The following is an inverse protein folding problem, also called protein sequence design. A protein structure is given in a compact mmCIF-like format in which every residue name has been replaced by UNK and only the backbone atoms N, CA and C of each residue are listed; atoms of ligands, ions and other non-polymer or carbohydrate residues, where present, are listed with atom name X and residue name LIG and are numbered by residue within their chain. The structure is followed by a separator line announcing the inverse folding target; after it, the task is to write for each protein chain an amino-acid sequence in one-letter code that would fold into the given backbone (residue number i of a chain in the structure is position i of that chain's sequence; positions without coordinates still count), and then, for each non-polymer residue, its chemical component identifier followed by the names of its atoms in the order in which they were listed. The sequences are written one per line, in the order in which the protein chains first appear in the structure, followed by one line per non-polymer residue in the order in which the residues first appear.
data_IF_901637450152
#
_entry.id   IF_901637450152
#
_cell.length_a   1.000
_cell.length_b   1.000
_cell.length_c   1.000
_cell.angle_alpha   90.00
_cell.angle_beta   90.00
_cell.angle_gamma   90.00
#
_symmetry.space_group_name_H-M   'P 1'
#
loop_
_entity.id
_entity.type
_entity.pdbx_description
1 polymer ?
#
# COMPACT_ATOMS: atom_id res chain seq x y z
N UNK A 1 -22.02 -14.73 -22.31
CA UNK A 1 -21.27 -13.82 -23.16
C UNK A 1 -20.41 -12.96 -22.61
N UNK A 2 -18.70 -13.19 -22.01
CA UNK A 2 -17.92 -13.20 -21.47
C UNK A 2 -17.46 -12.23 -22.17
N UNK A 3 -17.79 -10.95 -22.03
CA UNK A 3 -17.42 -9.56 -22.89
C UNK A 3 -16.07 -9.26 -21.81
N UNK A 4 -14.84 -9.51 -21.91
CA UNK A 4 -13.81 -8.83 -20.77
C UNK A 4 -13.55 -7.41 -21.70
N UNK A 5 -14.34 -6.25 -20.88
CA UNK A 5 -14.32 -4.71 -20.96
C UNK A 5 -12.76 -4.64 -20.99
N UNK A 6 -12.32 -4.27 -21.81
CA UNK A 6 -11.42 -3.57 -22.47
C UNK A 6 -11.43 -2.03 -23.38
N UNK A 7 -10.00 -1.60 -22.61
CA UNK A 7 -9.85 -0.27 -23.83
C UNK A 7 -9.47 -0.06 -25.51
N UNK A 8 -9.71 1.06 -25.75
CA UNK A 8 -9.37 0.67 -27.44
C UNK A 8 -7.83 0.33 -27.72
N UNK A 9 -7.04 -0.01 -26.80
CA UNK A 9 -5.59 -0.53 -26.58
C UNK A 9 -5.97 -2.15 -26.57
N UNK A 10 -6.73 -2.55 -26.03
CA UNK A 10 -6.87 -3.89 -25.64
C UNK A 10 -6.42 -4.42 -24.55
N UNK A 11 -6.27 -3.39 -23.42
CA UNK A 11 -6.23 -3.66 -22.04
C UNK A 11 -7.37 -3.81 -21.11
N UNK A 12 -7.43 -4.64 -20.22
CA UNK A 12 -8.35 -4.79 -19.71
C UNK A 12 -9.03 -3.65 -18.75
N UNK A 13 -9.94 -3.13 -19.34
CA UNK A 13 -10.98 -2.33 -18.15
C UNK A 13 -11.21 -2.96 -17.41
N UNK A 14 -10.65 -2.71 -15.72
CA UNK A 14 -11.42 -3.20 -14.72
C UNK A 14 -12.40 -2.43 -14.18
N UNK A 15 -13.32 -2.43 -15.07
CA UNK A 15 -14.65 -1.60 -14.71
C UNK A 15 -15.73 -1.99 -13.86
N UNK A 16 -15.12 -3.24 -13.42
CA UNK A 16 -15.78 -3.66 -11.74
C UNK A 16 -15.59 -2.84 -10.90
N UNK A 17 -16.46 -1.89 -10.00
CA UNK A 17 -16.11 -1.49 -8.68
C UNK A 17 -15.61 -2.47 -7.73
N UNK A 18 -14.75 -1.43 -6.95
CA UNK A 18 -13.86 -2.00 -5.85
C UNK A 18 -13.80 -1.13 -4.61
N UNK A 19 -14.16 -1.81 -3.29
CA UNK A 19 -13.82 -1.54 -2.02
C UNK A 19 -12.45 -0.98 -2.13
N UNK A 20 -12.57 -0.09 -0.77
CA UNK A 20 -11.13 0.34 -0.47
C UNK A 20 -10.18 -0.71 0.15
N UNK A 21 -10.09 -1.72 -0.09
CA UNK A 21 -9.54 -3.08 0.15
C UNK A 21 -8.85 -3.37 -1.43
N UNK A 22 -9.80 -2.72 -2.76
CA UNK A 22 -9.12 -3.48 -4.19
C UNK A 22 -10.61 -4.61 -3.86
N UNK A 23 -10.85 -5.09 -3.66
CA UNK A 23 -11.63 -6.22 -3.65
C UNK A 23 -12.92 -6.31 -4.76
N UNK A 24 -13.27 -6.67 -5.72
CA UNK A 24 -14.36 -6.68 -6.64
C UNK A 24 -15.62 -6.39 -6.22
N UNK A 25 -16.43 -5.31 -6.32
CA UNK A 25 -17.94 -5.57 -5.57
C UNK A 25 -18.57 -6.43 -6.89
N UNK A 26 -20.08 -6.40 -6.59
CA UNK A 26 -21.25 -6.76 -7.14
C UNK A 26 -21.48 -5.46 -8.64
N UNK A 27 -21.79 -5.64 -10.14
CA UNK A 27 -21.81 -4.91 -10.57
C UNK A 27 -23.20 -3.81 -10.35
N UNK A 28 -23.55 -2.54 -10.71
CA UNK A 28 -23.75 -1.47 -10.26
C UNK A 28 -23.76 -1.21 -8.40
N UNK A 29 -22.68 -1.66 -7.66
CA UNK A 29 -22.56 -1.07 -6.43
C UNK A 29 -21.54 -0.08 -6.54
N UNK A 30 -22.16 0.90 -5.42
CA UNK A 30 -20.31 2.16 -5.60
C UNK A 30 -19.20 1.80 -4.99
N UNK A 31 -18.46 1.42 -5.82
CA UNK A 31 -17.12 1.46 -5.46
C UNK A 31 -16.58 3.03 -5.24
N UNK A 32 -14.98 2.72 -4.40
CA UNK A 32 -13.90 3.19 -4.32
C UNK A 32 -13.41 3.71 -5.71
N UNK A 33 -13.25 4.76 -6.31
CA UNK A 33 -12.46 5.00 -7.27
C UNK A 33 -11.07 4.98 -6.79
N UNK A 34 -10.42 4.52 -7.85
CA UNK A 34 -9.13 4.16 -7.85
C UNK A 34 -8.32 5.52 -7.91
N UNK A 35 -6.85 5.64 -6.92
CA UNK A 35 -6.08 6.61 -7.26
C UNK A 35 -5.37 6.85 -8.71
N UNK A 36 -5.73 7.86 -9.24
CA UNK A 36 -5.40 8.41 -10.55
C UNK A 36 -3.38 7.78 -10.92
N UNK A 37 -3.46 7.15 -12.10
CA UNK A 37 -1.75 6.43 -12.21
C UNK A 37 -1.49 7.55 -12.58
N UNK A 38 0.18 7.77 -12.35
CA UNK A 38 1.07 8.50 -13.00
C UNK A 38 0.95 10.11 -12.49
N UNK A 39 0.26 10.15 -11.17
CA UNK A 39 -0.24 11.44 -10.85
C UNK A 39 1.69 11.82 -10.07
N UNK A 40 2.55 12.71 -10.82
CA UNK A 40 4.05 13.20 -9.34
C UNK A 40 3.57 14.15 -8.74
N UNK A 41 3.80 13.61 -7.62
CA UNK A 41 3.78 14.13 -5.91
C UNK A 41 4.97 14.70 -5.29
N UNK A 42 5.58 15.36 -4.72
CA UNK A 42 6.31 15.60 -4.77
C UNK A 42 6.76 14.62 -3.15
N UNK A 43 7.67 13.93 -2.33
CA UNK A 43 7.67 13.43 -1.46
C UNK A 43 6.95 13.49 -0.34
N UNK A 44 6.72 14.75 0.07
CA UNK A 44 6.40 15.43 1.42
C UNK A 44 4.49 15.26 0.83
N UNK A 45 4.27 15.53 -0.53
CA UNK A 45 2.63 15.44 -0.78
C UNK A 45 2.72 13.89 -1.03
N UNK A 46 3.29 13.15 -1.48
CA UNK A 46 3.31 11.73 -1.49
C UNK A 46 2.91 11.07 -0.39
N UNK A 47 3.84 11.06 0.89
CA UNK A 47 3.74 11.28 2.27
C UNK A 47 2.54 11.16 3.12
N UNK A 48 1.81 12.63 2.47
CA UNK A 48 0.97 13.37 3.40
C UNK A 48 -0.45 12.68 2.74
N UNK A 49 -0.77 11.89 1.63
CA UNK A 49 -1.79 11.43 0.61
C UNK A 49 -1.68 10.39 1.65
N UNK A 50 -0.45 9.52 1.17
CA UNK A 50 -0.57 8.19 1.72
C UNK A 50 -1.25 7.83 3.09
N UNK A 51 -0.99 8.87 4.10
CA UNK A 51 -0.88 9.02 5.42
C UNK A 51 -2.56 8.71 6.01
N UNK A 52 -2.86 10.12 4.82
CA UNK A 52 -4.78 10.08 4.54
C UNK A 52 -5.65 9.13 4.19
N UNK A 53 -4.73 8.12 3.35
CA UNK A 53 -5.78 7.06 2.77
C UNK A 53 -5.46 6.07 3.84
N UNK A 54 -4.42 5.55 3.98
CA UNK A 54 -4.10 4.89 5.63
C UNK A 54 -5.20 4.99 6.48
N UNK A 55 -5.48 6.24 7.07
CA UNK A 55 -6.47 6.68 7.88
C UNK A 55 -7.93 6.77 7.73
N UNK A 56 -8.26 6.91 6.36
CA UNK A 56 -9.74 6.17 5.97
C UNK A 56 -9.79 4.67 5.54
N UNK A 57 -8.53 3.74 6.24
CA UNK A 57 -8.44 2.62 5.97
C UNK A 57 -8.73 1.92 4.67
N UNK A 58 -7.90 2.99 3.30
CA UNK A 58 -7.75 2.39 2.36
C UNK A 58 -5.90 2.22 2.14
N UNK A 59 -5.75 1.30 2.67
CA UNK A 59 -4.31 1.11 2.43
C UNK A 59 -3.88 0.49 1.66
N UNK A 60 -4.82 0.19 -0.17
CA UNK A 60 -4.45 -0.52 -0.95
C UNK A 60 -4.32 0.97 -2.49
N UNK A 61 -4.98 1.79 -1.77
CA UNK A 61 -4.83 3.40 -2.22
C UNK A 61 -3.53 3.83 -1.96
N UNK A 62 -3.52 4.08 -0.93
CA UNK A 62 -2.13 4.25 -0.56
C UNK A 62 -0.90 3.52 -0.92
N UNK A 63 -0.99 2.05 -0.97
CA UNK A 63 0.03 1.56 -1.81
C UNK A 63 0.27 1.75 -3.15
N UNK A 64 -0.76 2.23 -4.23
CA UNK A 64 -1.08 2.78 -5.49
C UNK A 64 0.02 4.27 -5.35
N UNK A 65 -0.14 5.25 -4.56
CA UNK A 65 0.21 5.99 -3.81
C UNK A 65 2.25 6.06 -3.83
N UNK A 66 2.75 5.18 -3.34
CA UNK A 66 3.93 4.60 -3.00
C UNK A 66 4.34 4.16 -4.60
N UNK A 67 3.61 3.33 -4.85
CA UNK A 67 4.44 2.31 -6.02
C UNK A 67 4.62 3.65 -7.68
N UNK A 68 3.85 5.05 -7.35
CA UNK A 68 3.99 5.86 -8.43
C UNK A 68 5.33 6.71 -7.76
N UNK A 69 5.51 6.83 -6.77
CA UNK A 69 6.60 7.44 -6.12
C UNK A 69 7.96 6.42 -6.78
N UNK A 70 7.34 5.35 -6.11
CA UNK A 70 8.92 4.23 -6.57
C UNK A 70 9.23 4.06 -7.92
N UNK A 71 8.28 4.26 -8.98
CA UNK A 71 8.15 3.75 -10.63
C UNK A 71 8.69 5.21 -10.80
N UNK A 72 8.79 6.45 -10.18
CA UNK A 72 9.34 8.00 -10.64
C UNK A 72 11.12 8.29 -10.17
N UNK A 73 11.25 7.70 -8.97
CA UNK A 73 12.46 7.94 -7.95
C UNK A 73 13.49 7.41 -8.81
N UNK A 74 15.13 7.82 -8.83
CA UNK A 74 15.73 7.19 -9.32
C UNK A 74 16.66 7.15 -8.14
N UNK A 75 17.67 6.37 -7.73
CA UNK A 75 18.43 6.44 -6.63
C UNK A 75 18.23 5.39 -5.87
N UNK A 76 19.18 5.75 -4.76
CA UNK A 76 19.25 4.97 -3.22
C UNK A 76 17.68 5.16 -2.57
N UNK A 77 16.90 6.39 -2.85
CA UNK A 77 15.72 6.55 -2.06
C UNK A 77 14.42 5.80 -2.54
N UNK A 78 14.64 4.96 -4.20
CA UNK A 78 13.51 4.59 -4.70
C UNK A 78 13.35 2.62 -3.87
N UNK A 79 14.52 2.67 -3.07
CA UNK A 79 14.17 1.53 -1.90
C UNK A 79 13.37 1.70 -1.19
N UNK A 80 13.55 2.89 -0.39
CA UNK A 80 12.31 3.26 0.57
C UNK A 80 10.88 3.40 0.41
N UNK A 81 10.65 4.03 -0.94
CA UNK A 81 9.23 4.10 -1.92
C UNK A 81 8.51 2.61 -1.97
N UNK A 82 9.76 1.71 -2.39
CA UNK A 82 9.40 0.48 -2.54
C UNK A 82 9.05 -0.23 -1.43
N UNK A 83 9.55 -0.13 -0.60
CA UNK A 83 9.40 -0.38 1.05
C UNK A 83 8.21 -0.14 1.81
N UNK A 84 8.00 1.33 1.55
CA UNK A 84 7.05 1.73 1.67
C UNK A 84 5.37 1.17 0.76
N UNK A 85 5.41 0.97 -0.40
CA UNK A 85 4.61 0.76 -0.66
C UNK A 85 4.35 -0.96 -0.53
N UNK A 86 5.40 -2.00 -0.08
CA UNK A 86 5.29 -2.94 0.74
C UNK A 86 4.51 -3.26 1.72
N UNK A 87 4.84 -2.15 2.72
CA UNK A 87 3.90 -2.39 4.01
C UNK A 87 2.51 -1.66 3.86
N UNK A 88 2.22 -1.13 2.95
CA UNK A 88 0.76 -0.79 2.77
C UNK A 88 -0.03 -2.02 1.90
N UNK A 89 0.51 -2.08 0.78
CA UNK A 89 -0.26 -3.92 0.46
C UNK A 89 -0.05 -4.74 1.51
N UNK A 90 1.36 -4.95 1.99
CA UNK A 90 0.88 -5.94 3.54
C UNK A 90 -0.13 -5.10 4.47
N UNK A 91 -0.26 -4.54 4.79
CA UNK A 91 -1.68 -4.05 5.59
C UNK A 91 -3.32 -4.50 4.49
N UNK A 92 -2.97 -4.19 3.68
CA UNK A 92 -4.18 -4.77 2.53
C UNK A 92 -4.09 -6.28 3.23
N UNK A 93 -3.20 -6.98 2.61
CA UNK A 93 -3.34 -8.77 2.51
C UNK A 93 -3.85 -9.02 3.90
N UNK A 94 -3.00 -8.41 5.13
CA UNK A 94 -4.06 -8.93 6.21
C UNK A 94 -5.49 -8.27 6.65
N UNK A 95 -5.91 -6.95 6.32
CA UNK A 95 -7.19 -6.78 6.04
C UNK A 95 -8.22 -8.00 5.49
N UNK A 96 -7.30 -8.23 4.36
CA UNK A 96 -8.23 -9.34 3.36
C UNK A 96 -8.03 -11.15 4.14
N UNK A 97 -7.49 -10.99 5.25
CA UNK A 97 -7.61 -12.38 5.95
C UNK A 97 -6.66 -13.65 5.28
N UNK A 98 -5.43 -12.50 4.56
CA UNK A 98 -4.48 -13.45 3.81
C UNK A 98 -2.99 -12.97 4.71
N UNK A 99 -2.97 -13.57 6.03
CA UNK A 99 -2.30 -13.47 6.49
C UNK A 99 -0.64 -14.38 6.31
N UNK A 100 -0.38 -15.22 5.55
CA UNK A 100 1.05 -15.52 5.33
C UNK A 100 0.95 -14.54 4.18
N UNK A 101 0.80 -13.89 3.16
CA UNK A 101 1.29 -12.73 2.10
C UNK A 101 1.15 -11.63 2.60
N UNK A 102 0.89 -11.12 4.28
CA UNK A 102 0.95 -10.31 4.77
C UNK A 102 1.64 -10.06 5.09
N UNK A 103 2.21 -11.05 6.10
CA UNK A 103 3.48 -11.36 6.88
C UNK A 103 4.89 -10.84 6.17
N UNK A 104 5.05 -11.95 5.11
CA UNK A 104 5.99 -11.65 3.96
C UNK A 104 5.83 -10.69 3.16
N UNK A 105 4.86 -9.72 2.91
CA UNK A 105 5.35 -8.22 2.54
C UNK A 105 6.10 -7.50 3.58
N UNK A 106 5.47 -7.43 4.96
CA UNK A 106 5.49 -6.44 5.86
C UNK A 106 6.88 -6.84 6.27
N UNK A 107 7.24 -8.22 6.35
CA UNK A 107 8.71 -8.34 6.96
C UNK A 107 9.74 -7.66 5.57
N UNK A 108 9.68 -7.85 4.24
CA UNK A 108 10.32 -7.59 3.21
C UNK A 108 10.11 -5.90 3.75
N UNK A 109 9.09 -5.28 3.54
CA UNK A 109 8.98 -3.44 3.36
C UNK A 109 10.05 -3.06 4.56
N UNK A 110 9.80 -4.19 5.75
CA UNK A 110 10.43 -3.66 6.93
C UNK A 110 12.49 -4.18 7.00
N UNK A 111 12.58 -4.54 5.99
CA UNK A 111 13.45 -4.69 5.60
C UNK A 111 14.57 -3.80 4.19
N UNK A 112 13.20 -3.65 3.66
CA UNK A 112 13.66 -2.28 2.46
C UNK A 112 14.14 -1.30 3.09
N UNK A 113 13.28 -0.67 4.25
CA UNK A 113 13.28 0.71 4.70
C UNK A 113 14.61 0.79 5.84
N UNK A 114 14.80 0.01 6.37
CA UNK A 114 15.95 -0.93 7.47
C UNK A 114 17.23 0.49 7.03
N UNK A 115 17.81 0.61 5.72
CA UNK A 115 19.22 1.13 5.77
C UNK A 115 18.58 2.81 5.59
N UNK A 116 17.85 3.28 5.56
CA UNK A 116 17.61 4.46 5.81
C UNK A 116 17.15 5.24 7.82
N UNK A 117 17.11 3.96 8.83
CA UNK A 117 17.29 4.16 9.56
C UNK A 117 17.83 5.50 10.39
N UNK A 118 19.19 5.39 9.88
CA UNK A 118 20.24 6.07 10.34
C UNK A 118 20.19 7.77 10.32
N UNK A 119 19.17 8.06 8.92
CA UNK A 119 19.19 9.14 8.22
C UNK A 119 17.73 8.97 7.35
N UNK A 120 16.91 9.22 8.01
CA UNK A 120 15.08 8.90 7.38
C UNK A 120 15.49 9.74 6.22
N UNK A 121 15.14 9.68 4.87
CA UNK A 121 14.73 11.07 4.02
C UNK A 121 13.20 11.27 4.28
N UNK A 122 12.80 12.25 4.06
CA UNK A 122 11.70 13.11 4.30
C UNK A 122 11.05 13.13 5.36
N UNK A 123 11.85 12.57 6.93
CA UNK A 123 11.18 12.48 8.09
C UNK A 123 10.63 10.91 7.99
N UNK A 124 10.49 10.45 7.09
CA UNK A 124 9.78 9.11 7.55
C UNK A 124 10.35 8.62 9.10
N UNK A 125 9.43 7.98 9.64
CA UNK A 125 9.36 7.18 10.65
C UNK A 125 9.77 5.83 10.89
N UNK A 126 10.86 5.60 10.38
CA UNK A 126 11.49 4.37 10.15
C UNK A 126 11.59 3.04 10.81
N UNK A 127 12.11 3.55 12.12
CA UNK A 127 12.04 2.93 13.90
C UNK A 127 10.80 2.83 14.14
N UNK A 128 9.35 3.21 13.87
CA UNK A 128 8.35 2.85 14.18
C UNK A 128 7.37 2.32 13.22
N UNK A 129 7.72 2.00 12.06
CA UNK A 129 7.21 1.95 11.18
C UNK A 129 7.75 0.52 10.24
N UNK A 130 8.77 -0.15 11.52
CA UNK A 130 9.93 -1.43 11.41
C UNK A 130 9.20 -2.00 12.75
N UNK A 131 9.00 -1.57 13.53
CA UNK A 131 7.82 -1.51 14.66
C UNK A 131 7.37 -2.48 14.63
N UNK A 132 5.81 -1.77 14.18
CA UNK A 132 4.73 -1.58 13.51
C UNK A 132 4.77 -2.88 12.69
N UNK A 133 5.49 -3.02 11.36
CA UNK A 133 5.08 -4.25 10.62
C UNK A 133 5.98 -5.92 11.43
N UNK A 134 6.80 -5.79 11.92
CA UNK A 134 6.51 -7.04 12.72
C UNK A 134 5.75 -6.87 13.80
N UNK A 135 4.98 -6.16 14.50
CA UNK A 135 4.20 -6.62 14.99
C UNK A 135 3.14 -7.10 14.26
N UNK A 136 2.23 -6.26 13.52
CA UNK A 136 1.09 -7.01 12.27
C UNK A 136 1.56 -7.80 11.63
N UNK A 137 2.52 -8.47 11.29
CA UNK A 137 3.35 -9.60 10.59
C UNK A 137 3.65 -11.07 11.48
N UNK A 138 3.76 -10.61 12.93
CA UNK A 138 3.37 -11.85 13.76
C UNK A 138 2.23 -12.04 14.27
N UNK A 139 1.39 -10.84 14.30
CA UNK A 139 -0.20 -11.23 14.16
C UNK A 139 -0.90 -12.02 13.03
N UNK A 140 -0.35 -11.44 12.21
CA UNK A 140 -1.07 -12.35 10.52
C UNK A 140 -0.66 -13.35 10.66
N UNK A 141 0.19 -14.50 11.35
CA UNK A 141 0.61 -15.24 11.26
C UNK A 141 -0.05 -16.54 12.20
N UNK A 142 -0.63 -15.78 13.25
CA UNK A 142 -0.95 -16.57 14.02
C UNK A 142 -2.75 -16.51 14.30
N UNK A 143 -3.59 -15.21 13.54
CA UNK A 143 -4.89 -14.56 13.67
C UNK A 143 -5.33 -15.21 12.46
N UNK A 144 -6.73 -15.67 12.44
CA UNK A 144 -7.57 -16.12 10.90
C UNK A 144 -7.93 -14.83 10.26
N UNK A 145 -8.04 -13.94 11.84
CA UNK A 145 -8.30 -12.74 10.99
C UNK A 145 -7.79 -11.73 12.12
N UNK A 146 -7.36 -10.42 11.58
CA UNK A 146 -6.65 -9.81 11.73
C UNK A 146 -7.82 -8.09 11.62
N UNK A 147 -7.64 -7.27 12.62
CA UNK A 147 -8.22 -5.73 12.24
C UNK A 147 -6.85 -5.31 12.52
N UNK A 148 -6.16 -4.54 11.63
CA UNK A 148 -4.79 -3.65 11.54
C UNK A 148 -5.05 -2.27 11.86
N UNK A 149 -4.26 -1.87 13.00
CA UNK A 149 -4.09 -0.52 12.92
C UNK A 149 -3.10 -0.18 11.50
N UNK A 150 -3.56 1.15 11.28
CA UNK A 150 -2.63 1.74 10.30
C UNK A 150 -1.25 2.52 10.91
N UNK A 151 -0.60 2.24 10.45
CA UNK A 151 1.06 2.72 10.49
C UNK A 151 0.61 4.51 10.77
N UNK A 152 1.49 5.52 11.59
CA UNK A 152 2.16 6.45 11.24
C UNK A 152 3.03 6.58 10.12
N UNK A 153 3.24 7.38 9.12
CA UNK A 153 4.65 7.52 8.40
C UNK A 153 5.69 8.54 8.99
N UNK A 154 5.10 9.47 9.50
CA UNK A 154 6.18 10.45 10.34
C UNK A 154 5.68 10.63 11.78
N UNK A 155 6.75 10.39 12.47
CA UNK A 155 6.97 10.90 14.11
C UNK A 155 5.35 11.39 14.64
#
# INVERSE_FOLDING_TARGET
MNGRDRDDTGRARNARPRDGLGRPLPYGADGVERQPEGVVRTPEETLTEAQRLLDEGKPFHAHEVFEDAWKSTDGPERELWRGLAQLAVGLTHAARGNGAGAASLLERGAANIEPFRARPPHGVDVEGLQAWAQTLAAEAKVKVRVEPVAPRLLP
#
